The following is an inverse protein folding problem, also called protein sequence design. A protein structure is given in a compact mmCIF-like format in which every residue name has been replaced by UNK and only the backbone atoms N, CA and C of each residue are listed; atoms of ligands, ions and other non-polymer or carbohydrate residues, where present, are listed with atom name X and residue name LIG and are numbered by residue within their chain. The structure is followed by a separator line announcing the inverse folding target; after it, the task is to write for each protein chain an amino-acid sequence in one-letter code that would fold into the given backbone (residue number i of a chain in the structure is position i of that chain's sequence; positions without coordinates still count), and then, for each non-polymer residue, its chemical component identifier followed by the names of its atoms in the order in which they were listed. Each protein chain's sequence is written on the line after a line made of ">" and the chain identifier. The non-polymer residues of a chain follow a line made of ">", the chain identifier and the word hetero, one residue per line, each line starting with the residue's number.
data_IF_851676795377
#
_entry.id   IF_851676795377
#
_cell.length_a   1.000
_cell.length_b   1.000
_cell.length_c   1.000
_cell.angle_alpha   90.00
_cell.angle_beta   90.00
_cell.angle_gamma   90.00
#
_symmetry.space_group_name_H-M   'P 1'
#
loop_
_entity.id
_entity.type
_entity.pdbx_description
1 polymer ?
#
# COMPACT_ATOMS: atom_id res chain seq x y z
N UNK A 1 0.48 15.96 107.15
CA UNK A 1 0.77 14.69 106.51
C UNK A 1 -0.31 14.01 105.59
N UNK A 2 -1.43 14.16 105.96
CA UNK A 2 -2.45 13.06 105.34
C UNK A 2 -3.28 14.13 104.17
N UNK A 3 -2.96 15.91 103.85
CA UNK A 3 -3.05 16.51 102.90
C UNK A 3 -2.40 16.07 101.56
N UNK A 4 -1.32 16.03 101.66
CA UNK A 4 -0.22 15.58 100.54
C UNK A 4 -0.68 13.87 100.02
N UNK A 5 -0.51 13.27 100.96
CA UNK A 5 -1.02 12.13 99.97
C UNK A 5 -2.66 12.46 99.55
N UNK A 6 -3.90 12.64 100.04
CA UNK A 6 -4.93 12.96 99.45
C UNK A 6 -4.46 14.01 98.17
N UNK A 7 -3.98 15.01 98.14
CA UNK A 7 -3.58 15.05 96.65
C UNK A 7 -3.12 14.47 96.10
N UNK A 8 -2.09 13.65 96.04
CA UNK A 8 -1.03 12.89 95.09
C UNK A 8 -2.51 11.66 94.80
N UNK A 9 -3.37 11.24 95.90
CA UNK A 9 -4.28 10.41 95.14
C UNK A 9 -5.02 10.82 93.75
N UNK A 10 -5.69 11.88 94.70
CA UNK A 10 -6.89 12.99 93.62
C UNK A 10 -5.93 13.11 92.31
N UNK A 11 -4.68 13.23 92.00
CA UNK A 11 -3.89 13.69 90.81
C UNK A 11 -3.78 12.47 90.32
N UNK A 12 -3.44 11.03 90.95
CA UNK A 12 -3.17 9.96 90.40
C UNK A 12 -4.48 9.45 90.08
N UNK A 13 -5.74 9.63 90.16
CA UNK A 13 -7.71 9.09 89.73
C UNK A 13 -7.51 10.16 88.55
N UNK A 14 -7.07 11.23 88.41
CA UNK A 14 -7.34 12.50 87.20
C UNK A 14 -6.70 11.59 86.18
N UNK A 15 -5.29 11.21 86.45
CA UNK A 15 -4.55 10.80 85.16
C UNK A 15 -5.41 9.68 84.65
N UNK A 16 -5.17 8.38 85.61
CA UNK A 16 -6.27 7.42 85.45
C UNK A 16 -7.21 7.35 84.45
N UNK A 17 -8.20 8.67 84.56
CA UNK A 17 -9.08 8.70 84.15
C UNK A 17 -8.92 9.30 82.55
N UNK A 18 -8.11 10.49 82.67
CA UNK A 18 -7.56 10.96 81.52
C UNK A 18 -7.03 9.70 80.02
N UNK A 19 -6.51 9.24 81.05
CA UNK A 19 -5.33 7.75 80.60
C UNK A 19 -6.95 6.52 79.55
N UNK A 20 -8.03 6.50 80.44
CA UNK A 20 -8.92 5.59 79.87
C UNK A 20 -9.31 6.33 78.89
N UNK A 21 -10.10 7.61 79.18
CA UNK A 21 -10.60 8.65 77.81
C UNK A 21 -9.66 8.83 76.37
N UNK A 22 -8.46 8.87 76.79
CA UNK A 22 -7.51 8.91 75.56
C UNK A 22 -7.13 7.58 74.80
N UNK A 23 -7.46 6.51 75.56
CA UNK A 23 -7.34 5.00 75.48
C UNK A 23 -8.44 4.73 74.49
N UNK A 24 -9.67 4.86 74.99
CA UNK A 24 -10.91 4.71 73.80
C UNK A 24 -11.31 5.61 72.50
N UNK A 25 -10.27 6.98 72.85
CA UNK A 25 -10.71 7.44 71.66
C UNK A 25 -9.48 7.11 70.62
N UNK A 26 -8.36 6.69 71.27
CA UNK A 26 -7.30 5.98 70.19
C UNK A 26 -7.88 4.73 69.50
N UNK A 27 -8.35 4.17 70.48
CA UNK A 27 -9.08 2.32 69.87
C UNK A 27 -10.25 3.19 68.78
N UNK A 28 -10.84 3.83 68.77
CA UNK A 28 -11.83 4.56 67.97
C UNK A 28 -11.44 4.71 66.73
N UNK A 29 -10.76 5.77 66.44
CA UNK A 29 -9.49 6.36 65.27
C UNK A 29 -9.23 5.06 64.79
N UNK A 30 -8.08 4.04 65.32
CA UNK A 30 -7.43 3.14 64.96
C UNK A 30 -8.77 2.07 64.12
N UNK A 31 -9.59 1.85 64.61
CA UNK A 31 -10.64 1.05 64.10
C UNK A 31 -11.17 2.21 62.71
N UNK A 32 -10.93 3.09 62.91
CA UNK A 32 -11.49 4.21 61.41
C UNK A 32 -10.51 3.86 60.70
N UNK A 33 -9.13 3.97 60.90
CA UNK A 33 -8.00 3.68 60.06
C UNK A 33 -8.16 2.40 59.28
N UNK A 34 -7.95 1.25 60.33
CA UNK A 34 -8.30 0.18 59.60
C UNK A 34 -9.38 0.02 57.83
N UNK A 35 -10.37 0.45 58.63
CA UNK A 35 -11.84 0.26 57.49
C UNK A 35 -11.16 1.21 56.48
N UNK A 36 -10.79 2.41 56.67
CA UNK A 36 -10.03 2.79 55.53
C UNK A 36 -9.09 3.11 55.09
N UNK A 37 -8.28 2.19 55.25
CA UNK A 37 -7.31 1.12 54.89
C UNK A 37 -7.75 0.16 54.01
N UNK A 38 -8.37 -0.88 54.43
CA UNK A 38 -8.96 -2.12 53.63
C UNK A 38 -10.23 -1.31 52.93
N UNK A 39 -10.88 -0.59 52.66
CA UNK A 39 -11.52 0.17 51.20
C UNK A 39 -10.88 0.97 50.72
N UNK A 40 -9.48 1.44 50.82
CA UNK A 40 -8.22 1.58 49.65
C UNK A 40 -7.56 0.70 49.22
N UNK A 41 -7.83 -0.28 50.16
CA UNK A 41 -7.02 -1.66 49.53
C UNK A 41 -7.93 -2.40 48.89
N UNK A 42 -9.46 -2.09 48.81
CA UNK A 42 -10.36 -2.88 47.47
C UNK A 42 -10.58 -1.59 46.50
N UNK A 43 -9.96 -0.67 46.71
CA UNK A 43 -10.54 0.50 45.52
C UNK A 43 -9.26 0.08 44.92
N UNK A 44 -7.85 0.06 45.04
CA UNK A 44 -6.53 -0.03 44.50
C UNK A 44 -6.53 -1.46 43.55
N UNK A 45 -7.02 -2.60 44.32
CA UNK A 45 -7.11 -3.62 43.56
C UNK A 45 -7.99 -3.79 42.45
N UNK A 46 -9.24 -3.10 42.55
CA UNK A 46 -10.35 -2.70 41.52
C UNK A 46 -9.94 -2.05 40.61
N UNK A 47 -9.36 -0.74 40.75
CA UNK A 47 -8.42 -0.34 39.74
C UNK A 47 -7.55 -0.87 38.98
N UNK A 48 -6.47 -1.38 39.63
CA UNK A 48 -5.20 -2.45 39.24
C UNK A 48 -5.75 -3.54 38.00
N UNK A 49 -6.94 -4.13 38.44
CA UNK A 49 -7.65 -4.70 37.66
C UNK A 49 -8.50 -4.53 36.57
N UNK A 50 -8.81 -3.40 36.69
CA UNK A 50 -9.66 -2.90 35.33
C UNK A 50 -8.56 -2.75 34.28
N UNK A 51 -7.67 -1.64 34.98
CA UNK A 51 -6.99 -1.41 33.77
C UNK A 51 -5.92 -2.44 32.85
N UNK A 52 -5.60 -3.99 33.85
CA UNK A 52 -5.32 -5.04 33.80
C UNK A 52 -5.69 -5.44 32.40
N UNK A 53 -7.18 -5.35 32.52
CA UNK A 53 -8.80 -6.12 31.96
C UNK A 53 -8.47 -5.22 30.47
N UNK A 54 -8.47 -3.68 30.50
CA UNK A 54 -8.69 -2.96 29.41
C UNK A 54 -7.43 -2.98 28.69
N UNK A 55 -6.07 -3.25 29.16
CA UNK A 55 -4.57 -3.23 28.37
C UNK A 55 -5.15 -4.56 27.26
N UNK A 56 -5.21 -5.75 28.30
CA UNK A 56 -5.70 -7.14 27.84
C UNK A 56 -6.28 -7.51 26.82
N UNK A 57 -7.74 -6.50 26.86
CA UNK A 57 -8.51 -6.40 25.77
C UNK A 57 -7.81 -5.50 24.22
N UNK A 58 -7.63 -4.46 24.69
CA UNK A 58 -7.09 -3.85 23.36
C UNK A 58 -5.56 -4.48 23.43
N UNK A 59 -4.49 -5.21 23.85
CA UNK A 59 -4.19 -6.09 22.75
C UNK A 59 -4.76 -6.83 21.90
N UNK A 60 -5.56 -7.52 22.68
CA UNK A 60 -6.41 -8.61 21.25
C UNK A 60 -7.11 -7.95 20.32
N UNK A 61 -7.41 -7.16 20.55
CA UNK A 61 -8.57 -6.26 20.09
C UNK A 61 -7.53 -6.02 18.40
N UNK A 62 -6.12 -5.30 18.96
CA UNK A 62 -4.95 -5.00 17.58
C UNK A 62 -4.83 -6.45 17.21
N UNK A 63 -4.04 -7.32 17.91
CA UNK A 63 -3.79 -8.16 17.02
C UNK A 63 -4.70 -9.45 16.06
N UNK A 64 -5.86 -8.82 16.77
CA UNK A 64 -7.21 -9.53 15.49
C UNK A 64 -6.86 -8.52 14.40
N UNK A 65 -6.92 -7.43 14.35
CA UNK A 65 -6.72 -6.77 13.26
C UNK A 65 -5.53 -6.48 12.59
N UNK A 66 -4.50 -6.62 13.07
CA UNK A 66 -3.40 -7.08 12.29
C UNK A 66 -3.46 -8.20 11.72
N UNK A 67 -3.97 -9.49 12.30
CA UNK A 67 -3.74 -10.78 11.63
C UNK A 67 -5.20 -10.67 10.62
N UNK A 68 -6.27 -9.95 11.10
CA UNK A 68 -6.85 -9.91 9.67
C UNK A 68 -6.75 -9.04 8.37
N UNK A 69 -5.55 -7.82 8.53
CA UNK A 69 -5.19 -6.66 7.62
C UNK A 69 -3.99 -7.88 7.23
N UNK A 70 -3.16 -9.00 7.62
CA UNK A 70 -2.41 -9.27 6.94
C UNK A 70 -2.94 -10.52 6.41
N UNK A 71 -3.87 -11.36 6.14
CA UNK A 71 -4.52 -12.01 5.43
C UNK A 71 -5.42 -11.47 4.33
N UNK A 72 -5.78 -10.40 4.39
CA UNK A 72 -6.48 -9.41 3.09
C UNK A 72 -5.38 -8.90 2.12
N UNK A 73 -4.28 -8.62 3.08
CA UNK A 73 -2.82 -7.93 2.12
C UNK A 73 -2.17 -9.51 1.54
N UNK A 74 -2.51 -10.71 2.09
CA UNK A 74 -2.17 -11.62 1.59
C UNK A 74 -2.53 -12.64 0.37
N UNK A 75 -4.46 -12.30 0.70
CA UNK A 75 -5.32 -13.17 0.08
C UNK A 75 -5.36 -11.71 -1.58
N UNK A 76 -4.98 -10.33 -1.60
CA UNK A 76 -4.31 -9.51 -2.63
C UNK A 76 -3.33 -9.85 -3.66
N UNK A 77 -2.38 -10.18 -2.90
CA UNK A 77 -1.56 -10.28 -3.02
C UNK A 77 -0.97 -11.75 -4.45
N UNK A 78 -1.73 -12.64 -3.49
CA UNK A 78 -2.06 -13.96 -4.45
C UNK A 78 -3.12 -13.66 -5.47
N UNK A 79 -4.38 -12.87 -5.49
CA UNK A 79 -4.67 -12.89 -6.28
C UNK A 79 -4.30 -11.86 -7.58
N UNK A 80 -3.56 -10.89 -7.08
CA UNK A 80 -2.58 -10.03 -8.46
C UNK A 80 -1.73 -11.24 -8.94
N UNK A 81 -0.80 -11.62 -7.86
CA UNK A 81 0.04 -13.04 -8.83
C UNK A 81 -0.69 -13.43 -9.52
N UNK A 82 -1.86 -14.25 -9.32
CA UNK A 82 -3.10 -14.72 -10.40
C UNK A 82 -3.12 -14.13 -11.27
N UNK A 83 -3.41 -13.16 -11.29
CA UNK A 83 -3.79 -12.07 -12.73
C UNK A 83 -2.17 -12.15 -13.58
N UNK A 84 -1.24 -11.44 -12.63
CA UNK A 84 -0.51 -11.45 -13.87
C UNK A 84 0.37 -12.21 -14.37
N UNK A 85 -0.04 -13.68 -13.78
CA UNK A 85 0.40 -14.77 -14.79
C UNK A 85 -1.01 -15.06 -15.80
N UNK A 86 -1.83 -14.63 -15.56
CA UNK A 86 -2.90 -14.90 -16.71
C UNK A 86 -2.63 -14.14 -17.82
N UNK A 87 -2.25 -12.49 -17.58
CA UNK A 87 -2.16 -11.41 -18.37
C UNK A 87 -0.93 -11.34 -19.31
N UNK A 88 0.19 -12.66 -18.44
CA UNK A 88 1.72 -12.90 -19.08
C UNK A 88 1.06 -13.97 -20.21
N UNK A 89 -0.06 -14.80 -19.39
CA UNK A 89 -0.28 -16.38 -20.24
C UNK A 89 -0.61 -15.54 -21.76
N UNK A 90 -1.48 -14.25 -21.81
CA UNK A 90 -2.60 -13.99 -22.61
C UNK A 90 -1.83 -13.44 -23.72
N UNK A 91 -0.49 -12.05 -23.39
CA UNK A 91 0.15 -11.66 -23.95
C UNK A 91 1.38 -12.42 -24.98
N UNK A 92 1.64 -14.11 -24.36
CA UNK A 92 1.95 -14.83 -25.01
C UNK A 92 1.70 -15.12 -25.77
N UNK A 93 0.51 -15.51 -25.68
CA UNK A 93 -0.61 -16.11 -27.04
C UNK A 93 -1.06 -15.21 -27.64
N UNK A 94 -1.22 -14.04 -27.64
CA UNK A 94 -1.53 -12.92 -28.38
C UNK A 94 -0.29 -12.84 -29.75
N UNK A 95 1.05 -12.53 -28.69
CA UNK A 95 2.20 -12.48 -29.53
C UNK A 95 2.44 -13.18 -30.45
N UNK A 96 2.41 -14.80 -30.55
CA UNK A 96 2.07 -16.23 -31.12
C UNK A 96 1.17 -15.52 -32.32
N UNK A 97 0.05 -15.42 -31.99
CA UNK A 97 -0.85 -14.99 -32.83
C UNK A 97 -0.76 -14.04 -33.91
N UNK A 98 -0.18 -12.81 -33.33
CA UNK A 98 0.19 -12.01 -34.50
C UNK A 98 1.88 -12.17 -35.49
N UNK A 99 2.67 -13.15 -34.54
CA UNK A 99 3.60 -13.67 -35.97
C UNK A 99 3.15 -14.77 -36.75
N UNK A 100 2.09 -15.44 -36.31
CA UNK A 100 1.64 -16.16 -37.02
C UNK A 100 1.11 -15.36 -38.85
N UNK A 101 0.11 -14.40 -38.08
CA UNK A 101 -1.24 -13.44 -39.08
C UNK A 101 0.35 -12.33 -40.01
N UNK A 102 1.24 -12.23 -39.31
CA UNK A 102 2.04 -11.26 -40.34
C UNK A 102 3.10 -12.53 -40.98
N UNK A 103 3.15 -13.13 -40.42
CA UNK A 103 3.72 -14.82 -41.32
C UNK A 103 3.16 -14.68 -42.85
N UNK A 104 1.58 -15.09 -42.38
CA UNK A 104 0.77 -15.10 -43.53
C UNK A 104 0.55 -14.28 -44.22
N UNK A 105 0.27 -12.81 -43.72
CA UNK A 105 0.27 -11.92 -44.92
C UNK A 105 1.39 -11.44 -45.84
N UNK A 106 2.81 -11.77 -45.04
CA UNK A 106 3.93 -11.58 -46.14
C UNK A 106 4.02 -13.12 -46.87
N UNK A 107 3.56 -14.05 -46.52
CA UNK A 107 3.44 -15.12 -47.81
C UNK A 107 2.48 -14.80 -48.99
N UNK A 108 1.44 -14.21 -48.34
CA UNK A 108 0.27 -13.91 -49.23
C UNK A 108 1.19 -12.41 -49.75
N UNK A 109 1.44 -11.77 -49.30
CA UNK A 109 1.84 -10.42 -49.93
C UNK A 109 3.26 -10.76 -51.45
N UNK A 110 3.99 -11.80 -51.01
CA UNK A 110 4.70 -12.42 -51.95
C UNK A 110 4.33 -12.79 -52.89
N UNK A 111 3.15 -14.13 -52.98
CA UNK A 111 2.12 -14.93 -53.63
C UNK A 111 1.96 -14.19 -55.07
N UNK A 112 0.66 -12.89 -54.25
CA UNK A 112 0.48 -11.86 -55.04
C UNK A 112 1.44 -11.09 -56.25
N UNK A 113 2.42 -10.58 -55.63
CA UNK A 113 3.53 -9.95 -56.18
C UNK A 113 4.21 -10.58 -57.39
N UNK A 114 4.20 -12.33 -56.66
CA UNK A 114 4.93 -12.89 -57.86
C UNK A 114 4.45 -13.16 -59.02
N UNK A 115 2.58 -13.33 -58.54
CA UNK A 115 1.54 -13.87 -59.46
C UNK A 115 1.56 -12.11 -60.71
N UNK A 116 1.61 -11.04 -60.11
CA UNK A 116 1.94 -9.93 -60.49
C UNK A 116 2.99 -9.70 -61.86
N UNK A 117 4.06 -10.54 -61.20
CA UNK A 117 5.49 -10.51 -62.31
C UNK A 117 5.16 -11.86 -63.32
N UNK A 118 4.10 -12.26 -63.66
CA UNK A 118 3.82 -13.65 -64.56
C UNK A 118 4.39 -14.91 -63.79
N UNK A 119 4.94 -14.79 -62.50
CA UNK A 119 5.48 -16.57 -61.60
C UNK A 119 4.04 -16.98 -61.10
N UNK A 120 3.36 -17.94 -62.14
CA UNK A 120 1.89 -19.05 -60.81
C UNK A 120 2.82 -19.93 -60.70
N UNK A 121 2.77 -20.24 -59.45
CA UNK A 121 3.30 -21.54 -58.81
C UNK A 121 2.24 -22.46 -58.23
N UNK A 122 1.99 -23.84 -59.28
CA UNK A 122 0.57 -24.36 -58.90
C UNK A 122 0.71 -24.81 -57.41
N UNK A 123 1.84 -24.96 -56.86
CA UNK A 123 1.64 -25.38 -55.37
C UNK A 123 1.44 -24.34 -53.97
N UNK A 124 1.00 -23.18 -54.31
CA UNK A 124 0.46 -22.30 -53.66
C UNK A 124 -1.22 -22.00 -53.69
N UNK A 125 -1.33 -22.40 -52.39
CA UNK A 125 -2.83 -22.53 -52.21
C UNK A 125 -3.03 -21.04 -51.78
N UNK A 126 -3.54 -20.15 -52.39
CA UNK A 126 -3.11 -18.82 -51.94
C UNK A 126 -4.85 -18.50 -51.20
N UNK A 127 -6.07 -19.10 -51.75
CA UNK A 127 -7.02 -19.31 -51.43
C UNK A 127 -7.20 -19.58 -49.70
N UNK A 128 -6.80 -20.78 -49.83
CA UNK A 128 -6.53 -21.64 -48.19
C UNK A 128 -5.74 -20.28 -47.58
N UNK A 129 -4.76 -19.60 -47.89
CA UNK A 129 -4.17 -18.81 -46.91
C UNK A 129 -4.50 -17.69 -46.57
N UNK A 130 -5.98 -17.01 -47.42
CA UNK A 130 -6.98 -16.01 -47.03
C UNK A 130 -7.94 -16.78 -46.33
N UNK A 131 -8.18 -17.35 -46.61
CA UNK A 131 -9.37 -18.35 -45.24
C UNK A 131 -8.68 -18.00 -44.01
N UNK A 132 -7.43 -18.93 -43.80
CA UNK A 132 -6.90 -18.77 -42.73
C UNK A 132 -6.15 -17.86 -42.10
N UNK A 133 -6.06 -16.67 -42.76
CA UNK A 133 -5.85 -15.46 -42.57
C UNK A 133 -6.99 -14.96 -41.35
N UNK A 134 -8.17 -14.87 -42.51
CA UNK A 134 -9.71 -14.55 -42.08
C UNK A 134 -9.72 -14.90 -40.88
N UNK A 135 -9.69 -16.35 -40.58
CA UNK A 135 -9.67 -16.85 -39.29
C UNK A 135 -9.25 -16.85 -38.19
N UNK A 136 -7.81 -16.64 -38.51
CA UNK A 136 -7.10 -15.66 -37.14
C UNK A 136 -7.74 -14.33 -37.24
N UNK A 137 -8.32 -14.10 -38.07
CA UNK A 137 -8.74 -12.21 -37.18
C UNK A 137 -7.47 -11.17 -38.31
N UNK A 138 -6.97 -11.64 -39.22
CA UNK A 138 -5.95 -11.09 -39.78
C UNK A 138 -6.39 -9.92 -40.93
N UNK A 139 -6.02 -8.73 -41.02
CA UNK A 139 -6.63 -7.88 -42.10
C UNK A 139 -6.12 -8.40 -43.75
N UNK A 140 -6.83 -8.22 -44.66
CA UNK A 140 -7.08 -8.72 -45.74
C UNK A 140 -5.59 -7.92 -46.33
N UNK A 141 -4.69 -9.35 -47.19
CA UNK A 141 -3.40 -8.48 -48.08
C UNK A 141 -4.28 -8.17 -48.77
N UNK A 142 -3.58 -6.39 -49.55
CA UNK A 142 -4.41 -5.88 -50.96
C UNK A 142 -3.67 -6.33 -52.07
N UNK A 143 -4.11 -6.84 -52.94
CA UNK A 143 -4.07 -7.71 -54.17
C UNK A 143 -2.59 -6.37 -54.80
N UNK A 144 -1.78 -6.47 -55.86
CA UNK A 144 -0.74 -6.01 -56.18
C UNK A 144 -1.50 -5.60 -57.32
N UNK A 145 -2.07 -4.30 -57.99
CA UNK A 145 -2.60 -4.12 -59.30
C UNK A 145 -1.30 -3.97 -60.13
N UNK A 146 -1.50 -4.78 -61.43
CA UNK A 146 -0.94 -5.06 -61.92
C UNK A 146 0.50 -3.81 -62.37
N UNK A 147 1.43 -4.21 -62.51
CA UNK A 147 2.22 -2.93 -63.30
C UNK A 147 1.52 -1.93 -64.54
N UNK A 148 1.27 -1.10 -64.99
CA UNK A 148 1.15 -0.87 -66.14
C UNK A 148 3.06 -0.29 -66.38
N UNK A 149 3.12 -1.56 -67.23
CA UNK A 149 4.85 -0.83 -67.36
C UNK A 149 4.60 0.28 -68.59
N UNK A 150 5.13 1.17 -68.26
CA UNK A 150 5.80 2.62 -69.19
C UNK A 150 6.89 3.23 -68.37
N UNK A 151 8.22 2.60 -68.73
CA UNK A 151 9.52 3.14 -68.66
C UNK A 151 10.04 4.61 -69.32
N UNK A 152 10.86 5.33 -69.14
CA UNK A 152 11.01 6.20 -67.98
C UNK A 152 11.05 7.58 -68.73
N UNK A 153 11.27 8.96 -67.96
CA UNK A 153 12.05 9.87 -68.36
C UNK A 153 12.66 10.95 -67.42
N UNK A 154 14.37 11.06 -67.68
CA UNK A 154 14.62 11.55 -67.00
C UNK A 154 14.62 13.27 -66.69
N UNK A 155 14.99 14.00 -66.26
CA UNK A 155 15.51 15.25 -66.06
C UNK A 155 15.21 16.04 -64.84
N UNK A 156 15.66 16.98 -64.22
CA UNK A 156 17.56 17.34 -63.43
C UNK A 156 17.30 18.30 -62.66
N UNK A 157 18.86 18.29 -61.95
CA UNK A 157 19.00 18.85 -60.50
C UNK A 157 18.49 20.60 -60.91
N UNK A 158 18.33 20.82 -59.92
CA UNK A 158 18.44 22.46 -59.56
C UNK A 158 18.38 22.30 -57.90
N UNK A 159 19.95 22.66 -57.35
CA UNK A 159 19.95 23.34 -55.57
C UNK A 159 19.40 24.84 -55.45
N UNK A 160 18.58 25.24 -54.79
CA UNK A 160 19.31 26.93 -54.25
C UNK A 160 18.49 26.42 -52.72
N UNK A 161 20.34 26.50 -51.92
CA UNK A 161 20.05 26.51 -50.44
C UNK A 161 19.51 28.23 -50.23
N UNK A 162 19.07 28.48 -49.54
CA UNK A 162 19.10 30.32 -48.72
C UNK A 162 18.90 29.94 -47.37
N UNK A 163 19.83 29.15 -46.78
CA UNK A 163 20.74 29.91 -45.47
C UNK A 163 20.07 30.11 -43.87
N UNK A 164 19.76 29.68 -42.54
CA UNK A 164 19.31 30.02 -41.27
C UNK A 164 20.33 29.19 -40.25
N UNK A 165 21.27 29.08 -40.20
CA UNK A 165 22.61 28.97 -39.03
C UNK A 165 21.80 29.85 -37.78
N UNK A 166 21.12 29.36 -36.68
CA UNK A 166 21.54 30.30 -35.24
C UNK A 166 21.52 29.13 -34.47
N UNK A 167 22.95 28.67 -33.75
CA UNK A 167 22.55 28.39 -32.39
C UNK A 167 22.07 29.07 -31.52
N UNK A 168 20.98 28.77 -30.39
CA UNK A 168 21.17 29.21 -28.83
C UNK A 168 20.63 28.14 -28.52
N UNK A 169 21.23 27.53 -27.74
CA UNK A 169 21.06 27.24 -26.13
C UNK A 169 21.29 28.25 -24.85
N UNK A 170 19.71 27.98 -24.05
CA UNK A 170 19.33 28.94 -23.07
C UNK A 170 18.44 27.93 -22.13
N UNK A 171 19.01 27.63 -21.81
CA UNK A 171 18.03 26.72 -20.37
C UNK A 171 17.08 28.06 -19.73
N UNK A 172 15.86 27.13 -19.58
CA UNK A 172 15.20 27.86 -18.84
C UNK A 172 14.56 27.41 -17.35
N UNK A 173 15.08 28.14 -16.55
CA UNK A 173 13.97 27.83 -15.27
C UNK A 173 12.79 28.62 -15.05
N UNK A 174 11.78 28.38 -15.33
CA UNK A 174 11.24 28.99 -13.37
C UNK A 174 11.13 27.87 -12.29
N UNK A 175 11.18 28.20 -10.97
CA UNK A 175 10.23 28.95 -10.23
C UNK A 175 9.68 27.89 -9.04
N UNK A 176 10.70 28.60 -7.78
CA UNK A 176 9.88 28.94 -6.34
C UNK A 176 9.57 27.88 -5.48
N UNK A 177 10.57 28.15 -4.00
CA UNK A 177 9.55 27.35 -2.68
C UNK A 177 9.98 26.65 -2.36
N UNK A 178 10.93 26.95 -1.29
CA UNK A 178 10.41 27.17 -0.17
C UNK A 178 9.97 26.07 0.81
N UNK A 179 10.58 25.24 1.49
CA UNK A 179 10.47 25.79 2.99
C UNK A 179 11.58 24.59 3.87
N UNK A 180 12.17 24.94 4.60
CA UNK A 180 13.33 24.19 5.49
C UNK A 180 12.17 23.55 6.40
N UNK A 181 12.96 22.20 7.28
CA UNK A 181 12.78 21.84 8.62
C UNK A 181 11.69 21.29 9.22
N UNK A 182 11.25 20.16 9.68
CA UNK A 182 11.09 20.04 10.89
C UNK A 182 11.57 18.55 11.25
N UNK A 183 12.71 18.71 12.27
CA UNK A 183 13.19 17.55 12.70
C UNK A 183 12.28 17.64 14.05
N UNK A 184 11.82 16.53 14.77
CA UNK A 184 11.57 15.66 16.30
C UNK A 184 12.30 16.59 16.75
N UNK A 185 11.35 17.13 17.93
CA UNK A 185 11.99 16.79 19.31
C UNK A 185 10.49 17.33 20.24
N UNK A 186 10.06 16.45 21.65
CA UNK A 186 8.71 16.96 22.34
C UNK A 186 8.85 17.60 23.73
N UNK A 187 8.29 18.84 24.02
CA UNK A 187 8.39 18.82 25.43
C UNK A 187 6.54 19.23 25.82
N UNK A 188 6.25 18.61 26.72
CA UNK A 188 4.46 18.59 26.84
C UNK A 188 4.48 19.98 28.15
N UNK A 189 3.42 20.31 28.42
CA UNK A 189 3.12 21.86 29.53
C UNK A 189 2.97 20.78 30.72
#
# INVERSE_FOLDING_TARGET
>A
MTSFLNQGLERLVHLYEESCWLNKMLESKLKKAEVTIADQGMIAAAKSQHYEDKFKATTQEHQAAINKATHEAQAQLDTAQVQHEQDMASYREGLKSSVVISLLQARLKMAYEARAMGFECPSWNVDAWEENLRDLGGNPVEHPVKPVVEEPSKAAEKAVDAGGDTEKDAGGDPGAGADEAMLEEGAAP
#
